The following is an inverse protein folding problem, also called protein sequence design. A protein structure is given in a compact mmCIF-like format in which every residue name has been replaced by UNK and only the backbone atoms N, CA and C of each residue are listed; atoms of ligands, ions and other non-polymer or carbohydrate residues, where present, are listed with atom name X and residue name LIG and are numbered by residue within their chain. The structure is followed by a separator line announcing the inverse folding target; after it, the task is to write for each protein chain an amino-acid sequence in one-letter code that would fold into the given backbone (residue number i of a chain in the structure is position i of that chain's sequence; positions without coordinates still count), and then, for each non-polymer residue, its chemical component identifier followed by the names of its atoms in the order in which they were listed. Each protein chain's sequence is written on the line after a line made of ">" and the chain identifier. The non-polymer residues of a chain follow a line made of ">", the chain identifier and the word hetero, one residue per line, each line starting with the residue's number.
data_IF_186074195489
#
_entry.id   IF_186074195489
#
_cell.length_a   1.000
_cell.length_b   1.000
_cell.length_c   1.000
_cell.angle_alpha   90.00
_cell.angle_beta   90.00
_cell.angle_gamma   90.00
#
_symmetry.space_group_name_H-M   'P 1'
#
loop_
_entity.id
_entity.type
_entity.pdbx_description
1 polymer ?
#
# COMPACT_ATOMS: atom_id res chain seq x y z
N UNK A 1 -34.52 -33.01 0.17
CA UNK A 1 -33.26 -33.28 0.69
C UNK A 1 -31.93 -32.84 0.52
N UNK A 2 -31.30 -31.03 1.07
CA UNK A 2 -30.29 -30.65 0.43
C UNK A 2 -29.51 -30.90 1.20
N UNK A 3 -28.60 -31.45 1.27
CA UNK A 3 -27.42 -31.43 2.63
C UNK A 3 -26.69 -30.59 2.19
N UNK A 4 -26.63 -29.55 3.05
CA UNK A 4 -25.91 -28.82 3.66
C UNK A 4 -24.35 -29.23 4.13
N UNK A 5 -23.46 -29.00 3.01
CA UNK A 5 -21.84 -29.44 2.95
C UNK A 5 -21.63 -27.94 4.29
N UNK A 6 -21.26 -28.67 5.37
CA UNK A 6 -20.78 -27.41 6.53
C UNK A 6 -19.23 -27.53 5.84
N UNK A 7 -18.57 -27.03 5.34
CA UNK A 7 -17.16 -26.75 4.77
C UNK A 7 -16.45 -26.20 5.91
N UNK A 8 -16.25 -26.77 7.07
CA UNK A 8 -14.96 -26.05 8.20
C UNK A 8 -14.11 -26.05 7.26
N UNK A 9 -13.72 -24.53 6.94
CA UNK A 9 -12.72 -24.15 6.87
C UNK A 9 -12.12 -23.27 8.02
N UNK A 10 -11.63 -24.44 8.82
CA UNK A 10 -10.66 -24.07 9.83
C UNK A 10 -9.39 -23.25 9.19
N UNK A 11 -9.06 -22.65 8.63
CA UNK A 11 -7.76 -21.85 8.41
C UNK A 11 -8.10 -20.41 7.88
N UNK A 12 -6.64 -19.71 7.72
CA UNK A 12 -6.78 -18.10 8.12
C UNK A 12 -7.74 -17.83 6.93
N UNK A 13 -8.32 -18.33 5.52
CA UNK A 13 -8.98 -18.32 4.54
C UNK A 13 -10.54 -17.32 4.92
N UNK A 14 -11.40 -18.06 5.71
CA UNK A 14 -12.56 -17.78 6.04
C UNK A 14 -12.62 -16.26 6.95
N UNK A 15 -11.45 -16.03 7.66
CA UNK A 15 -11.59 -15.31 9.14
C UNK A 15 -10.81 -14.05 7.66
N UNK A 16 -10.25 -14.11 6.77
CA UNK A 16 -9.87 -13.00 5.95
C UNK A 16 -10.51 -12.21 5.56
N UNK A 17 -12.14 -12.83 4.88
CA UNK A 17 -13.03 -11.83 4.61
C UNK A 17 -14.02 -11.29 5.41
N UNK A 18 -13.61 -11.32 7.44
CA UNK A 18 -14.69 -10.85 8.38
C UNK A 18 -13.11 -9.58 9.35
N UNK A 19 -11.95 -9.93 8.58
CA UNK A 19 -11.03 -9.69 9.42
C UNK A 19 -10.35 -8.20 9.14
N UNK A 20 -10.78 -7.52 7.84
CA UNK A 20 -10.58 -6.17 7.92
C UNK A 20 -11.57 -5.48 8.49
N UNK A 21 -10.41 -5.15 9.73
CA UNK A 21 -10.99 -4.11 10.51
C UNK A 21 -12.11 -3.04 10.31
N UNK A 22 -13.52 -3.22 10.73
CA UNK A 22 -14.20 -2.50 10.16
C UNK A 22 -13.78 -1.14 10.44
N UNK A 23 -13.94 -0.91 9.04
CA UNK A 23 -13.53 1.25 9.33
C UNK A 23 -14.29 1.76 10.22
N UNK A 24 -13.71 2.50 11.24
CA UNK A 24 -14.55 3.09 12.04
C UNK A 24 -15.39 3.82 11.50
N UNK A 25 -16.97 4.17 12.13
CA UNK A 25 -17.44 5.28 11.68
C UNK A 25 -16.86 6.52 11.62
N UNK A 26 -15.79 6.57 12.40
CA UNK A 26 -14.76 8.13 12.97
C UNK A 26 -13.74 8.14 10.91
N UNK A 27 -14.08 7.79 10.20
CA UNK A 27 -13.42 8.02 8.73
C UNK A 27 -12.92 9.47 8.90
N UNK A 28 -11.85 9.97 9.01
CA UNK A 28 -11.02 11.31 8.77
C UNK A 28 -11.77 11.62 7.21
N UNK A 29 -12.44 12.61 7.36
CA UNK A 29 -12.84 13.40 6.32
C UNK A 29 -11.68 14.42 5.54
N UNK A 30 -11.11 14.18 4.50
CA UNK A 30 -10.62 15.11 3.86
C UNK A 30 -11.06 16.60 3.45
N UNK A 31 -10.42 17.79 3.98
CA UNK A 31 -10.42 18.90 3.82
C UNK A 31 -10.19 19.58 2.46
N UNK A 32 -9.68 19.12 1.42
CA UNK A 32 -9.17 19.65 0.32
C UNK A 32 -9.96 18.86 -0.65
N UNK A 33 -9.94 20.16 -1.71
CA UNK A 33 -10.49 19.55 -2.88
C UNK A 33 -8.87 18.62 -3.69
N UNK A 34 -9.32 17.36 -4.02
CA UNK A 34 -8.51 17.13 -5.17
C UNK A 34 -8.15 17.38 -6.53
N UNK A 35 -7.07 17.64 -6.91
CA UNK A 35 -7.32 18.02 -8.36
C UNK A 35 -6.76 16.64 -9.11
N UNK A 36 -7.09 16.37 -10.40
CA UNK A 36 -6.02 15.59 -11.23
C UNK A 36 -4.83 16.08 -11.99
N UNK A 37 -3.49 15.39 -11.60
CA UNK A 37 -2.00 16.17 -11.79
C UNK A 37 -1.87 16.35 -13.37
N UNK A 38 -2.52 15.81 -14.29
CA UNK A 38 -2.85 15.59 -15.31
C UNK A 38 -3.94 15.97 -15.95
N UNK A 39 -3.72 17.04 -17.07
CA UNK A 39 -4.63 17.13 -17.63
C UNK A 39 -6.09 16.14 -18.05
N UNK A 40 -5.53 15.05 -18.27
CA UNK A 40 -5.86 13.75 -18.71
C UNK A 40 -5.41 12.71 -17.83
N UNK A 41 -6.58 11.91 -17.94
CA UNK A 41 -5.79 10.29 -16.89
C UNK A 41 -4.55 10.07 -17.43
N UNK A 42 -3.93 9.07 -16.94
CA UNK A 42 -2.15 9.02 -16.91
C UNK A 42 -2.11 7.80 -17.71
N UNK A 43 -2.52 7.81 -19.23
CA UNK A 43 -1.72 6.30 -19.81
C UNK A 43 -0.52 6.32 -20.03
N UNK A 44 -0.38 4.87 -19.87
CA UNK A 44 0.91 4.11 -20.48
C UNK A 44 1.25 2.97 -20.06
N UNK A 45 1.57 2.37 -21.00
CA UNK A 45 1.74 0.47 -21.06
C UNK A 45 0.37 -0.21 -21.70
N UNK A 46 -0.55 0.70 -22.10
CA UNK A 46 -1.99 0.31 -22.19
C UNK A 46 -3.10 0.08 -21.35
N UNK A 47 -2.37 0.89 -19.92
CA UNK A 47 -3.50 1.24 -18.78
C UNK A 47 -3.36 2.78 -18.66
N UNK A 48 -4.54 3.36 -18.31
CA UNK A 48 -5.08 4.35 -18.29
C UNK A 48 -5.69 4.64 -16.31
N UNK A 49 -5.30 5.40 -15.91
CA UNK A 49 -6.03 5.68 -14.65
C UNK A 49 -5.68 7.47 -14.35
N UNK A 50 -6.67 7.69 -13.53
CA UNK A 50 -6.52 9.49 -12.62
C UNK A 50 -5.22 8.92 -11.88
N UNK A 51 -4.71 10.36 -11.78
CA UNK A 51 -3.30 10.11 -10.73
C UNK A 51 -3.61 11.88 -10.03
N UNK A 52 -4.26 11.47 -9.10
CA UNK A 52 -4.71 12.86 -8.03
C UNK A 52 -3.16 13.53 -7.81
N UNK A 53 -3.17 14.64 -7.19
CA UNK A 53 -2.38 15.22 -6.46
C UNK A 53 -2.73 16.66 -5.48
N UNK A 54 -1.73 16.48 -4.35
CA UNK A 54 -1.75 17.79 -3.15
C UNK A 54 -0.36 18.64 -3.37
N UNK A 55 0.06 19.84 -3.57
CA UNK A 55 1.16 20.62 -3.44
C UNK A 55 1.99 20.26 -4.95
N UNK A 56 1.55 19.98 -5.98
CA UNK A 56 2.14 20.09 -7.27
C UNK A 56 2.77 21.58 -7.59
N UNK A 57 4.05 21.38 -7.93
CA UNK A 57 4.74 22.63 -8.68
C UNK A 57 5.52 23.16 -7.34
N UNK A 58 5.22 22.47 -6.00
CA UNK A 58 6.26 23.07 -4.83
C UNK A 58 7.49 22.18 -4.72
N UNK A 59 8.79 22.79 -3.76
CA UNK A 59 9.80 22.52 -3.49
C UNK A 59 9.42 21.22 -2.36
N UNK A 60 8.61 20.69 -2.19
CA UNK A 60 8.77 19.28 -1.07
C UNK A 60 9.03 18.04 -2.22
N UNK A 61 9.93 16.86 -1.56
CA UNK A 61 10.01 15.91 -2.27
C UNK A 61 8.72 15.33 -2.37
N UNK A 62 8.58 14.35 -3.77
CA UNK A 62 7.59 14.09 -3.88
C UNK A 62 7.17 12.38 -3.29
N UNK A 63 6.03 11.83 -3.17
CA UNK A 63 5.44 10.78 -2.70
C UNK A 63 4.45 10.29 -3.25
N UNK A 64 4.57 9.03 -3.57
CA UNK A 64 3.55 8.42 -4.11
C UNK A 64 2.64 7.48 -3.38
N UNK A 65 1.56 7.98 -3.11
CA UNK A 65 0.41 7.02 -1.59
C UNK A 65 -0.29 6.03 -2.78
N UNK A 66 -0.24 4.42 -2.61
CA UNK A 66 -1.15 3.61 -3.54
C UNK A 66 -1.92 3.50 -2.25
N UNK A 67 -3.22 3.15 -2.61
CA UNK A 67 -4.54 3.25 -1.90
C UNK A 67 -4.54 1.17 -1.57
N UNK A 68 -5.46 1.02 -0.40
CA UNK A 68 -6.03 -0.38 -0.39
C UNK A 68 -7.18 -0.55 -1.43
N UNK A 69 -7.03 -2.17 -0.78
CA UNK A 69 -8.69 -2.66 -2.18
C UNK A 69 -9.96 -1.92 -2.49
N UNK A 70 -10.21 -1.27 -1.45
CA UNK A 70 -11.29 -0.08 -1.45
C UNK A 70 -11.37 1.20 -1.85
N UNK A 71 -10.14 1.52 -1.94
CA UNK A 71 -10.14 2.58 -3.70
C UNK A 71 -9.52 3.73 -2.51
N UNK A 72 -9.50 4.87 -3.10
CA UNK A 72 -9.43 6.30 -2.54
C UNK A 72 -10.49 6.73 -1.52
N UNK A 73 -10.54 6.35 -0.45
CA UNK A 73 -11.55 6.19 0.73
C UNK A 73 -11.07 7.88 1.21
N UNK A 74 -12.40 8.10 2.02
CA UNK A 74 -11.46 9.38 3.16
C UNK A 74 -11.05 9.14 3.63
N UNK A 75 -10.56 8.12 4.15
CA UNK A 75 -9.70 7.97 5.26
C UNK A 75 -8.04 8.45 4.78
N UNK A 76 -8.27 7.57 3.19
CA UNK A 76 -6.81 7.52 2.23
C UNK A 76 -6.37 9.05 2.14
N UNK A 77 -7.77 9.75 1.68
CA UNK A 77 -7.53 10.75 0.86
C UNK A 77 -6.37 11.87 2.62
N UNK A 78 -7.69 12.27 3.18
CA UNK A 78 -6.95 12.46 4.62
C UNK A 78 -5.31 12.15 4.96
N UNK A 79 -5.19 11.18 5.27
CA UNK A 79 -3.57 10.65 5.54
C UNK A 79 -3.36 11.41 4.32
N UNK A 80 -3.21 11.21 3.10
CA UNK A 80 -2.94 12.36 1.95
C UNK A 80 -2.54 13.61 2.34
N UNK A 81 -3.83 14.01 3.02
CA UNK A 81 -3.37 15.26 3.16
C UNK A 81 -2.38 15.88 4.45
N UNK A 82 -2.30 14.87 5.58
CA UNK A 82 -1.58 14.90 6.61
C UNK A 82 -0.02 14.71 5.94
N UNK A 83 0.15 14.09 4.78
CA UNK A 83 1.63 13.96 4.51
C UNK A 83 2.04 15.20 3.51
N UNK A 84 1.11 15.54 2.78
CA UNK A 84 1.47 16.96 2.18
C UNK A 84 1.39 18.18 2.98
N UNK A 85 1.86 17.85 4.18
CA UNK A 85 2.44 19.18 4.98
C UNK A 85 4.14 19.26 4.69
N UNK A 86 4.66 18.07 4.39
CA UNK A 86 5.83 18.08 3.98
C UNK A 86 6.33 17.70 3.00
N UNK A 87 5.77 16.99 2.13
CA UNK A 87 5.80 16.39 0.78
C UNK A 87 4.74 17.03 -0.61
N UNK A 88 5.44 16.73 -1.72
CA UNK A 88 4.24 16.42 -2.53
C UNK A 88 3.66 15.07 -2.98
N UNK A 89 2.08 15.45 -2.95
CA UNK A 89 1.86 13.74 -2.56
C UNK A 89 1.41 13.32 -4.19
N UNK A 90 1.47 12.20 -4.25
CA UNK A 90 0.38 11.98 -5.52
C UNK A 90 -0.21 10.64 -5.17
N UNK A 91 -1.18 10.62 -5.71
CA UNK A 91 -1.90 9.63 -5.24
C UNK A 91 -3.09 8.58 -6.21
N UNK A 92 -2.63 7.69 -6.81
CA UNK A 92 -3.26 7.22 -8.43
C UNK A 92 -4.53 6.76 -7.90
N UNK A 93 -5.42 6.46 -9.15
CA UNK A 93 -6.74 5.56 -8.75
C UNK A 93 -6.84 4.90 -9.34
N UNK A 94 -6.60 3.44 -8.13
CA UNK A 94 -6.34 2.32 -9.27
C UNK A 94 -7.66 1.16 -8.96
N UNK A 95 -8.16 1.55 -8.40
CA UNK A 95 -9.36 1.02 -8.04
C UNK A 95 -10.34 1.72 -7.40
N UNK A 96 -12.42 1.55 -7.79
CA UNK A 96 -13.06 2.45 -7.33
C UNK A 96 -13.42 3.91 -7.75
N UNK A 97 -13.70 4.51 -6.87
CA UNK A 97 -14.21 5.94 -7.11
C UNK A 97 -13.52 7.05 -5.85
N UNK A 98 -12.70 8.22 -6.45
CA UNK A 98 -12.60 8.98 -5.66
C UNK A 98 -13.46 9.21 -4.48
N UNK A 99 -13.07 9.25 -3.15
CA UNK A 99 -13.50 9.78 -1.91
C UNK A 99 -15.36 9.23 -1.85
N UNK A 100 -15.35 7.86 -2.57
CA UNK A 100 -15.97 7.06 -1.89
C UNK A 100 -15.79 5.83 -1.16
N UNK A 101 -16.38 5.40 -0.09
CA UNK A 101 -16.41 4.31 0.67
C UNK A 101 -17.30 3.68 0.48
N UNK A 102 -17.43 2.45 -0.36
CA UNK A 102 -18.80 1.46 -0.59
C UNK A 102 -18.57 -0.16 -0.61
N UNK A 103 -18.37 -0.66 0.49
CA UNK A 103 -17.94 -2.08 0.80
C UNK A 103 -18.89 -3.30 -0.56
N UNK A 104 -19.95 -2.69 -0.62
CA UNK A 104 -20.79 -3.60 -1.80
C UNK A 104 -20.17 -3.35 -3.14
N UNK A 105 -19.24 -1.99 -3.57
CA UNK A 105 -18.54 -1.59 -4.90
C UNK A 105 -17.13 -2.27 -4.68
N UNK A 106 -16.38 -2.45 -3.22
CA UNK A 106 -15.34 -3.04 -3.28
C UNK A 106 -15.27 -4.49 -3.11
N UNK A 107 -16.11 -5.55 -2.94
CA UNK A 107 -16.66 -6.59 -3.00
C UNK A 107 -17.29 -7.16 -4.89
N UNK A 108 -18.06 -5.75 -5.27
CA UNK A 108 -18.13 -5.97 -6.75
C UNK A 108 -17.17 -6.06 -7.61
N UNK A 109 -16.26 -4.62 -7.26
CA UNK A 109 -15.02 -4.57 -7.80
C UNK A 109 -14.06 -5.32 -7.43
N UNK A 110 -14.00 -6.53 -6.31
CA UNK A 110 -13.14 -7.28 -6.78
C UNK A 110 -13.72 -8.50 -6.59
N UNK A 111 -14.96 -8.86 -6.76
CA UNK A 111 -15.20 -10.19 -7.43
C UNK A 111 -15.37 -10.15 -9.28
N UNK A 112 -15.79 -9.33 -9.48
CA UNK A 112 -15.67 -9.03 -11.40
C UNK A 112 -14.72 -8.39 -11.57
N UNK A 113 -14.03 -7.51 -11.28
CA UNK A 113 -12.70 -7.10 -11.81
C UNK A 113 -11.42 -7.46 -11.44
N UNK A 114 -11.80 -8.08 -10.10
CA UNK A 114 -10.29 -9.03 -9.22
C UNK A 114 -10.27 -10.12 -10.14
N UNK A 115 -11.40 -11.01 -10.43
CA UNK A 115 -11.15 -12.42 -11.15
C UNK A 115 -10.67 -12.14 -12.51
N UNK A 116 -11.04 -10.79 -12.99
CA UNK A 116 -10.49 -10.56 -14.47
C UNK A 116 -9.16 -9.56 -14.52
N UNK A 117 -9.14 -9.05 -13.55
CA UNK A 117 -7.80 -8.13 -13.69
C UNK A 117 -6.71 -8.98 -12.77
N UNK A 118 -6.73 -10.16 -11.63
CA UNK A 118 -5.80 -11.19 -11.27
C UNK A 118 -5.78 -12.18 -12.09
N UNK A 119 -6.00 -12.45 -13.43
CA UNK A 119 -6.01 -13.37 -14.06
C UNK A 119 -4.84 -13.07 -15.06
N UNK A 120 -3.96 -14.14 -15.54
CA UNK A 120 -2.87 -13.78 -16.94
C UNK A 120 -3.80 -13.16 -17.95
N UNK A 121 -2.98 -11.92 -17.78
CA UNK A 121 -3.19 -10.12 -19.14
C UNK A 121 -4.15 -9.29 -18.31
N UNK A 122 -4.60 -9.62 -16.65
CA UNK A 122 -5.14 -8.67 -16.27
C UNK A 122 -4.35 -7.27 -15.63
N UNK A 123 -4.70 -6.71 -15.47
CA UNK A 123 -3.53 -5.48 -15.09
C UNK A 123 -2.77 -6.03 -13.41
N UNK A 124 -3.29 -6.98 -12.91
CA UNK A 124 -2.69 -7.28 -12.03
C UNK A 124 -2.21 -8.99 -12.08
N UNK A 125 -2.36 -9.25 -12.86
CA UNK A 125 -1.84 -10.62 -12.87
C UNK A 125 0.07 -10.60 -12.68
N UNK A 126 -0.02 -11.51 -11.96
CA UNK A 126 1.37 -11.86 -12.15
C UNK A 126 1.93 -12.57 -13.14
N UNK A 127 2.68 -12.09 -14.05
CA UNK A 127 3.29 -13.00 -15.30
C UNK A 127 4.54 -13.65 -14.74
N UNK A 128 4.74 -15.28 -15.69
CA UNK A 128 5.84 -15.98 -15.07
C UNK A 128 7.03 -15.27 -15.03
N UNK A 129 7.45 -13.96 -16.47
CA UNK A 129 8.40 -13.28 -16.51
C UNK A 129 7.38 -11.83 -16.75
N UNK A 130 8.89 -11.21 -16.35
CA UNK A 130 8.24 -9.36 -16.41
C UNK A 130 7.65 -9.10 -15.30
N UNK A 131 7.29 -7.69 -15.58
CA UNK A 131 6.10 -7.10 -14.56
C UNK A 131 5.11 -7.06 -14.64
N UNK A 132 4.45 -7.16 -13.82
CA UNK A 132 2.74 -6.87 -13.73
C UNK A 132 2.36 -5.88 -14.37
N UNK A 133 1.47 -5.36 -15.28
CA UNK A 133 0.66 -4.74 -16.03
C UNK A 133 1.06 -3.43 -15.57
N UNK A 134 0.57 -3.31 -14.21
CA UNK A 134 0.22 -2.31 -13.44
C UNK A 134 1.79 -1.46 -12.43
N UNK A 135 2.38 -2.51 -12.71
CA UNK A 135 3.41 -2.07 -12.27
C UNK A 135 4.15 -1.33 -13.23
N UNK A 136 3.90 -1.75 -14.81
CA UNK A 136 4.44 -0.98 -15.10
C UNK A 136 3.88 0.28 -15.98
N UNK A 137 2.14 0.61 -15.61
CA UNK A 137 1.76 1.75 -15.38
C UNK A 137 2.51 2.53 -14.43
N UNK A 138 2.82 1.96 -13.66
CA UNK A 138 3.82 3.00 -12.59
C UNK A 138 4.73 3.21 -12.08
N UNK A 139 5.60 2.46 -13.09
CA UNK A 139 6.65 3.14 -13.52
C UNK A 139 6.50 4.05 -14.44
N UNK A 140 5.97 4.23 -15.66
CA UNK A 140 5.62 5.55 -16.29
C UNK A 140 4.78 6.86 -15.33
N UNK A 141 4.50 6.13 -14.49
CA UNK A 141 3.84 7.53 -13.32
C UNK A 141 5.46 8.27 -12.93
N UNK A 142 5.79 7.12 -11.62
CA UNK A 142 7.10 7.14 -11.59
C UNK A 142 8.42 8.13 -12.22
N UNK A 143 8.43 8.28 -13.70
CA UNK A 143 8.98 8.50 -14.64
C UNK A 143 9.05 10.33 -14.67
N UNK A 144 7.54 9.88 -14.83
CA UNK A 144 7.01 11.77 -15.16
C UNK A 144 7.24 12.36 -13.86
N UNK A 145 6.57 12.10 -12.73
CA UNK A 145 7.21 12.08 -11.02
C UNK A 145 8.74 13.06 -11.27
N UNK A 146 9.52 11.63 -11.47
CA UNK A 146 10.99 12.29 -11.52
C UNK A 146 11.48 13.26 -12.40
N UNK A 147 11.11 13.48 -13.62
CA UNK A 147 11.19 14.46 -14.72
C UNK A 147 10.43 15.86 -14.21
N UNK A 148 9.25 15.79 -13.40
CA UNK A 148 8.77 16.95 -12.91
C UNK A 148 9.47 17.50 -10.97
N UNK A 149 10.20 16.49 -10.79
CA UNK A 149 11.15 16.89 -9.20
C UNK A 149 12.72 16.24 -9.80
N UNK A 150 12.77 16.72 -10.81
CA UNK A 150 14.71 16.32 -11.31
C UNK A 150 16.09 16.45 -9.96
N UNK A 151 15.46 17.57 -9.00
CA UNK A 151 16.48 17.03 -7.54
C UNK A 151 16.34 16.51 -6.65
N UNK A 152 14.73 15.74 -6.49
CA UNK A 152 14.37 14.97 -4.96
C UNK A 152 14.85 13.81 -5.48
N UNK A 153 15.10 12.92 -4.54
CA UNK A 153 14.50 11.69 -4.26
C UNK A 153 12.62 11.15 -4.18
N UNK A 154 12.08 9.96 -4.67
CA UNK A 154 10.78 9.51 -4.80
C UNK A 154 10.91 8.57 -3.46
N UNK A 155 9.51 8.95 -2.37
CA UNK A 155 9.08 7.82 -1.99
C UNK A 155 8.00 6.87 -2.39
N UNK A 156 7.60 5.92 -1.99
CA UNK A 156 6.13 5.22 -2.46
C UNK A 156 6.12 4.59 -1.20
N UNK A 157 4.78 4.69 -1.16
CA UNK A 157 4.16 4.18 0.21
C UNK A 157 2.94 3.02 -0.55
N UNK A 158 3.04 2.00 -0.51
CA UNK A 158 1.87 0.94 -0.45
C UNK A 158 1.18 0.45 0.67
N UNK A 159 -0.40 0.02 0.56
CA UNK A 159 -0.84 -0.26 1.95
C UNK A 159 -1.61 -1.37 0.89
N UNK A 160 -1.97 -2.70 1.56
CA UNK A 160 -2.28 -3.60 1.96
C UNK A 160 -2.42 -4.93 0.28
N UNK A 161 -3.11 -4.56 -0.58
CA UNK A 161 -3.14 -5.17 -1.99
C UNK A 161 -2.15 -4.61 -2.95
N UNK A 162 -1.61 -3.31 -2.23
CA UNK A 162 -0.73 -2.11 -3.22
C UNK A 162 0.40 -2.60 -2.26
N UNK A 163 0.94 -3.03 -1.25
CA UNK A 163 1.68 -3.16 0.47
C UNK A 163 3.26 -3.09 -0.83
N UNK A 164 3.21 -4.53 -1.78
CA UNK A 164 4.62 -4.79 -2.03
C UNK A 164 4.97 -4.01 -3.41
N UNK A 165 3.89 -3.50 -3.73
CA UNK A 165 3.91 -2.61 -5.30
C UNK A 165 5.32 -1.89 -4.86
N UNK A 166 5.27 -0.64 -4.22
CA UNK A 166 6.87 -0.05 -3.97
C UNK A 166 8.13 -0.94 -4.41
N UNK A 167 7.99 -2.18 -4.06
CA UNK A 167 9.10 -2.92 -4.49
C UNK A 167 9.82 -3.20 -5.85
N UNK A 168 8.81 -3.46 -6.64
CA UNK A 168 8.31 -3.46 -8.14
C UNK A 168 8.69 -1.88 -8.63
N UNK A 169 9.12 -1.24 -8.07
CA UNK A 169 9.42 0.05 -8.39
C UNK A 169 11.15 1.12 -8.36
N UNK A 170 11.81 -0.24 -7.24
CA UNK A 170 13.03 0.38 -7.18
C UNK A 170 13.86 0.05 -8.37
N UNK A 171 13.62 0.24 -9.28
CA UNK A 171 14.29 0.08 -10.53
C UNK A 171 15.00 1.59 -11.06
N UNK A 172 14.43 2.44 -10.65
CA UNK A 172 14.43 3.91 -10.79
C UNK A 172 15.01 4.52 -9.97
N UNK A 173 16.26 4.95 -10.37
CA UNK A 173 17.00 5.48 -9.09
C UNK A 173 16.77 6.91 -8.84
N UNK A 174 15.88 7.80 -9.22
CA UNK A 174 15.73 8.41 -7.98
C UNK A 174 14.18 7.37 -7.09
N UNK A 175 13.92 6.44 -6.56
CA UNK A 175 13.13 5.89 -5.63
C UNK A 175 14.35 5.76 -4.62
N UNK A 176 13.91 6.10 -3.30
CA UNK A 176 15.05 6.25 -2.28
C UNK A 176 14.40 5.56 -0.89
N UNK A 177 12.99 5.93 -0.97
CA UNK A 177 12.26 4.80 0.05
C UNK A 177 11.16 4.83 -0.14
N UNK A 178 10.84 3.22 -0.15
CA UNK A 178 9.70 2.13 0.20
C UNK A 178 8.85 2.18 1.03
N UNK A 179 7.33 2.35 1.41
CA UNK A 179 7.17 1.63 2.61
C UNK A 179 6.16 0.74 2.37
N UNK A 180 6.39 -0.24 2.55
CA UNK A 180 5.70 -1.85 2.66
C UNK A 180 4.42 -1.96 4.06
N UNK A 181 3.20 -1.35 3.74
CA UNK A 181 2.50 -1.69 4.71
C UNK A 181 1.82 -2.13 4.43
N UNK A 182 1.27 -3.87 5.65
CA UNK A 182 0.61 -4.77 5.52
C UNK A 182 0.47 -5.39 4.40
N UNK A 183 1.35 -5.73 3.84
CA UNK A 183 1.43 -6.77 2.23
C UNK A 183 0.84 -7.78 2.46
N UNK A 184 -0.61 -7.67 1.45
CA UNK A 184 -1.27 -8.66 1.20
C UNK A 184 -1.24 -9.23 -0.13
N UNK A 185 -0.89 -9.89 -0.85
CA UNK A 185 -0.32 -10.02 -2.03
C UNK A 185 0.31 -11.53 -1.56
N UNK A 186 0.72 -12.48 -2.50
CA UNK A 186 -0.62 -12.60 -3.40
C UNK A 186 -2.12 -12.83 -2.50
N UNK A 187 -2.99 -12.54 -3.19
CA UNK A 187 -4.83 -12.56 -2.52
C UNK A 187 -5.07 -13.57 -2.80
N UNK A 188 -5.23 -15.19 -2.56
CA UNK A 188 -5.82 -16.56 -3.11
C UNK A 188 -6.48 -16.90 -1.61
N UNK A 189 -7.80 -16.27 -1.79
CA UNK A 189 -8.83 -16.62 -0.85
C UNK A 189 -9.06 -17.67 -0.72
N UNK A 190 -9.49 -18.54 -1.91
CA UNK A 190 -10.09 -19.88 -1.81
C UNK A 190 -8.61 -20.74 -1.40
N UNK A 191 -7.50 -20.78 -1.45
CA UNK A 191 -6.33 -21.47 -1.80
C UNK A 191 -5.64 -20.69 -1.05
N UNK A 192 -4.78 -20.41 0.44
CA UNK A 192 -3.81 -19.80 1.08
C UNK A 192 -2.99 -20.52 1.51
N UNK A 193 -1.66 -20.83 1.11
CA UNK A 193 -0.65 -22.23 1.23
C UNK A 193 0.65 -21.71 1.90
N UNK A 194 1.62 -22.08 2.41
CA UNK A 194 2.41 -21.61 3.25
C UNK A 194 3.72 -21.02 2.00
N UNK A 195 3.20 -21.39 0.62
CA UNK A 195 4.63 -20.12 -0.03
C UNK A 195 3.37 -19.08 -0.45
N UNK A 196 2.59 -18.78 -0.31
CA UNK A 196 1.28 -17.61 -0.48
C UNK A 196 2.08 -16.81 1.01
N UNK A 197 1.82 -17.70 2.22
CA UNK A 197 2.70 -16.73 3.21
C UNK A 197 3.92 -15.97 3.32
N UNK A 198 4.68 -16.38 2.61
CA UNK A 198 6.09 -16.15 2.54
C UNK A 198 6.23 -15.17 1.05
N UNK A 199 5.59 -15.41 -0.08
CA UNK A 199 5.47 -14.81 -1.18
C UNK A 199 5.10 -13.01 -1.17
N UNK A 200 5.66 -12.36 -1.92
CA UNK A 200 5.48 -10.64 -1.36
C UNK A 200 4.40 -10.74 -2.85
N UNK A 201 4.11 -11.66 -3.60
CA UNK A 201 3.54 -11.26 -4.99
C UNK A 201 3.48 -10.39 -5.74
N UNK A 202 5.14 -10.56 -6.33
CA UNK A 202 6.44 -9.22 -7.18
C UNK A 202 6.54 -10.87 -8.30
N UNK A 203 6.79 -10.75 -9.45
CA UNK A 203 7.80 -11.37 -10.54
C UNK A 203 9.20 -11.55 -9.75
N UNK A 204 9.93 -12.13 -10.55
CA UNK A 204 11.07 -12.83 -10.02
C UNK A 204 12.09 -11.84 -10.36
N UNK A 205 11.67 -10.92 -11.93
CA UNK A 205 12.87 -10.41 -12.33
C UNK A 205 12.01 -9.08 -11.65
N UNK A 206 10.87 -8.21 -10.66
CA UNK A 206 10.93 -7.54 -10.12
C UNK A 206 11.39 -7.82 -8.56
N UNK A 207 11.58 -8.70 -8.28
CA UNK A 207 12.07 -9.04 -6.84
C UNK A 207 13.75 -8.66 -7.08
N UNK A 208 14.23 -9.11 -8.42
CA UNK A 208 16.05 -9.21 -8.42
C UNK A 208 16.31 -7.37 -8.52
N UNK A 209 15.46 -6.92 -9.14
CA UNK A 209 15.01 -5.49 -9.81
C UNK A 209 15.22 -4.50 -7.82
N UNK A 210 14.35 -5.24 -7.19
CA UNK A 210 14.33 -5.15 -5.71
C UNK A 210 15.78 -5.11 -4.96
N UNK A 211 16.46 -6.23 -5.42
CA UNK A 211 16.99 -6.43 -4.80
C UNK A 211 18.61 -5.60 -5.17
N UNK A 212 18.83 -5.03 -6.16
CA UNK A 212 19.75 -4.66 -6.52
C UNK A 212 19.37 -3.14 -6.16
N UNK A 213 18.82 -2.53 -5.89
CA UNK A 213 18.25 -0.97 -5.88
C UNK A 213 19.21 -0.66 -4.28
N UNK A 214 19.71 0.63 -4.11
CA UNK A 214 20.26 1.07 -2.65
C UNK A 214 18.98 1.41 -1.68
N UNK A 215 18.05 1.93 -2.25
CA UNK A 215 16.65 1.91 -1.61
C UNK A 215 16.53 1.33 -0.40
N UNK A 216 16.29 2.38 0.71
CA UNK A 216 15.96 1.84 2.08
C UNK A 216 14.12 1.52 1.89
N UNK A 217 13.88 0.37 3.02
CA UNK A 217 12.56 -0.15 2.72
C UNK A 217 12.40 -0.25 4.00
N UNK A 218 10.30 0.08 4.86
CA UNK A 218 10.00 0.19 6.01
C UNK A 218 8.87 -0.69 5.71
N UNK A 219 9.01 -1.87 6.31
CA UNK A 219 7.98 -2.99 6.76
C UNK A 219 7.13 -2.53 7.82
N UNK A 220 5.66 -2.25 7.41
CA UNK A 220 4.31 -1.77 8.71
C UNK A 220 3.41 -3.15 8.87
N UNK A 221 3.29 -3.97 9.63
CA UNK A 221 1.89 -4.43 9.95
C UNK A 221 1.67 -4.65 11.96
N UNK A 222 0.29 -5.12 11.91
CA UNK A 222 0.25 -5.62 13.30
C UNK A 222 0.51 -6.88 13.28
N UNK A 223 0.90 -7.07 14.36
CA UNK A 223 1.78 -8.97 14.70
C UNK A 223 0.43 -9.72 14.55
N UNK A 224 -0.73 -9.33 15.12
CA UNK A 224 -1.92 -10.07 14.91
C UNK A 224 -2.35 -9.98 13.45
N UNK A 225 -1.83 -9.63 12.15
CA UNK A 225 -2.35 -9.51 11.07
C UNK A 225 -2.11 -10.98 10.34
N UNK A 226 -2.91 -11.21 10.23
CA UNK A 226 -3.34 -12.83 9.30
C UNK A 226 -2.87 -12.52 7.68
N UNK A 227 -3.37 -11.59 7.73
CA UNK A 227 -3.29 -11.23 5.87
C UNK A 227 -2.08 -10.88 5.04
N UNK A 228 -1.19 -10.00 6.27
CA UNK A 228 0.21 -9.44 6.28
C UNK A 228 0.76 -10.57 7.37
N UNK A 229 1.27 -11.52 7.05
CA UNK A 229 1.46 -12.85 7.62
C UNK A 229 3.07 -12.16 8.06
N UNK A 230 3.71 -12.68 9.61
CA UNK A 230 4.72 -12.40 9.64
C UNK A 230 5.98 -13.18 8.69
N UNK A 231 5.27 -13.97 8.62
CA UNK A 231 6.25 -14.66 7.26
C UNK A 231 7.23 -13.72 6.04
N UNK A 232 6.33 -13.05 5.58
CA UNK A 232 6.35 -12.04 4.67
C UNK A 232 7.17 -10.89 5.09
N UNK A 233 7.53 -10.42 6.66
CA UNK A 233 8.45 -10.03 7.27
C UNK A 233 9.97 -10.14 7.14
N UNK A 234 9.42 -11.64 7.76
CA UNK A 234 10.90 -12.70 7.36
C UNK A 234 11.60 -12.54 6.44
N UNK A 235 10.58 -12.74 4.93
CA UNK A 235 11.02 -12.86 3.74
C UNK A 235 11.96 -11.17 3.42
N UNK A 236 11.04 -9.97 3.34
CA UNK A 236 11.61 -9.01 3.53
C UNK A 236 13.06 -9.05 4.00
N UNK A 237 13.28 -9.55 5.67
CA UNK A 237 14.41 -9.47 6.21
C UNK A 237 15.12 -9.80 5.46
N UNK A 238 15.45 -11.34 4.64
CA UNK A 238 16.26 -11.98 4.09
C UNK A 238 16.38 -11.39 2.81
N UNK A 239 15.36 -10.72 1.93
CA UNK A 239 15.62 -10.69 0.91
C UNK A 239 16.70 -9.00 0.73
N UNK A 240 16.34 -8.39 1.78
CA UNK A 240 16.70 -6.94 1.91
C UNK A 240 17.87 -6.38 3.04
N UNK A 241 18.07 -7.76 3.85
CA UNK A 241 18.71 -7.03 4.41
C UNK A 241 18.87 -5.83 5.85
N UNK A 242 20.02 -5.32 5.66
CA UNK A 242 19.74 -3.95 6.28
C UNK A 242 19.58 -2.45 5.64
N UNK A 243 19.34 -3.25 4.52
CA UNK A 243 17.86 -2.10 3.92
C UNK A 243 16.69 -1.98 4.75
N UNK A 244 16.13 -2.90 5.04
CA UNK A 244 14.89 -3.54 5.47
C UNK A 244 14.96 -2.93 6.91
N UNK A 245 13.81 -2.06 7.41
CA UNK A 245 13.49 -1.42 8.63
C UNK A 245 12.10 -1.98 9.01
N UNK A 246 12.34 -3.05 10.08
CA UNK A 246 10.97 -3.59 10.25
C UNK A 246 10.45 -2.84 11.63
N UNK A 247 8.63 -2.37 11.37
CA UNK A 247 8.11 -1.62 11.52
C UNK A 247 6.69 -2.30 12.34
N UNK A 248 7.25 -4.10 12.95
CA UNK A 248 5.95 -4.66 13.78
C UNK A 248 4.89 -3.88 14.46
N UNK A 249 3.98 -3.68 14.11
CA UNK A 249 3.09 -3.31 15.86
C UNK A 249 2.21 -4.48 16.44
N UNK A 250 3.44 -4.19 17.76
CA UNK A 250 2.93 -5.36 18.78
C UNK A 250 1.71 -5.53 18.82
N UNK A 251 0.36 -6.35 19.36
CA UNK A 251 -0.98 -7.04 19.75
C UNK A 251 -1.26 -5.76 21.27
N UNK A 252 -0.02 -5.77 21.89
CA UNK A 252 -0.35 -4.80 23.16
C UNK A 252 -0.45 -3.50 22.82
N UNK A 253 -0.10 -2.72 22.01
CA UNK A 253 0.05 -1.72 21.82
C UNK A 253 -1.30 -1.33 20.92
N UNK A 254 -2.09 -2.16 21.01
CA UNK A 254 -3.89 -2.29 20.26
C UNK A 254 -4.82 -2.99 21.02
N UNK A 255 -5.00 -2.50 22.10
CA UNK A 255 -5.88 -3.76 23.08
C UNK A 255 -6.91 -2.73 23.61
N UNK A 256 -7.99 -2.24 22.78
CA UNK A 256 -9.30 -1.36 23.33
C UNK A 256 -9.97 -2.82 24.30
N UNK A 257 -9.99 -2.51 25.59
CA UNK A 257 -10.68 -3.52 26.56
C UNK A 257 -9.94 -4.22 27.22
N UNK A 258 -8.62 -4.49 26.82
CA UNK A 258 -7.71 -5.65 27.07
C UNK A 258 -8.14 -7.21 25.88
N UNK A 259 -9.03 -6.87 24.95
CA UNK A 259 -9.09 -7.60 24.36
C UNK A 259 -7.94 -7.68 23.04
N UNK A 260 -7.51 -8.46 22.36
CA UNK A 260 -6.97 -8.80 21.30
C UNK A 260 -7.18 -8.20 20.18
N UNK A 261 -7.32 -7.41 19.34
CA UNK A 261 -7.95 -6.87 18.13
C UNK A 261 -7.34 -7.31 16.77
N UNK A 262 -7.61 -7.88 15.70
CA UNK A 262 -6.98 -8.54 14.73
C UNK A 262 -7.31 -6.90 13.79
N UNK A 263 -6.11 -6.56 13.47
CA UNK A 263 -6.53 -5.29 12.66
C UNK A 263 -5.35 -5.34 11.63
N UNK A 264 -5.76 -4.75 10.49
CA UNK A 264 -5.01 -4.85 9.17
C UNK A 264 -4.73 -3.39 8.80
N UNK A 265 -5.44 -2.78 8.17
CA UNK A 265 -4.62 -1.19 8.12
C UNK A 265 -4.19 -0.55 9.20
N UNK A 266 -2.71 -0.25 8.72
CA UNK A 266 -1.77 0.34 9.61
C UNK A 266 -1.97 1.81 9.80
N UNK A 267 -2.10 1.99 8.58
CA UNK A 267 -2.14 3.12 8.10
C UNK A 267 -3.21 4.70 8.01
N UNK A 268 -4.57 3.72 7.34
CA UNK A 268 -5.72 4.32 7.54
C UNK A 268 -6.96 3.83 8.17
N UNK A 269 -7.07 2.58 7.81
CA UNK A 269 -7.65 1.81 8.83
C UNK A 269 -8.04 1.63 10.25
N UNK A 270 -7.51 1.89 10.86
CA UNK A 270 -6.98 1.84 12.58
C UNK A 270 -6.85 2.92 13.10
N UNK A 271 -6.94 4.19 12.19
CA UNK A 271 -7.27 5.58 12.66
C UNK A 271 -8.63 5.76 13.99
N UNK A 272 -8.23 6.11 14.84
CA UNK A 272 -9.60 6.66 15.75
C UNK A 272 -8.77 8.21 16.55
N UNK A 273 -9.79 9.41 16.08
CA UNK A 273 -9.69 10.60 16.24
C UNK A 273 -9.37 11.02 17.67
N UNK A 274 -10.30 10.12 18.30
CA UNK A 274 -10.51 10.65 19.84
C UNK A 274 -10.02 9.54 21.20
N UNK A 275 -9.04 8.69 20.64
CA UNK A 275 -7.94 7.84 21.60
C UNK A 275 -6.87 9.22 21.86
N UNK A 276 -6.76 9.30 23.22
CA UNK A 276 -6.21 10.68 23.50
C UNK A 276 -4.74 9.95 23.78
N UNK A 277 -4.45 8.45 24.17
CA UNK A 277 -3.03 7.91 24.24
C UNK A 277 -2.94 7.21 22.96
N UNK A 278 -1.77 7.53 22.15
CA UNK A 278 -0.92 7.10 21.52
C UNK A 278 -1.58 5.65 20.44
N UNK A 279 -2.56 6.23 19.75
CA UNK A 279 -2.75 5.26 18.76
C UNK A 279 -1.62 4.48 18.11
N UNK A 280 -1.47 3.54 17.59
CA UNK A 280 -0.66 2.57 17.07
C UNK A 280 -0.54 3.10 15.48
N UNK A 281 -1.88 3.14 14.77
CA UNK A 281 -1.87 4.11 13.62
C UNK A 281 -1.15 5.26 13.49
N UNK A 282 -1.39 6.37 14.63
CA UNK A 282 -0.74 7.47 14.69
C UNK A 282 0.81 7.44 14.39
N UNK A 283 1.41 6.39 16.01
CA UNK A 283 2.69 6.28 15.67
C UNK A 283 3.14 5.29 14.83
N UNK A 284 2.56 5.18 13.89
CA UNK A 284 3.04 4.19 12.62
C UNK A 284 3.34 5.35 11.42
N UNK A 285 2.13 6.30 11.51
CA UNK A 285 2.11 7.58 10.71
C UNK A 285 3.53 8.28 10.37
N UNK A 286 3.67 8.66 11.85
CA UNK A 286 5.00 9.79 12.70
C UNK A 286 6.48 8.45 12.22
N UNK A 287 6.28 7.45 12.49
CA UNK A 287 7.68 7.00 11.68
C UNK A 287 7.76 6.78 10.58
N UNK A 288 6.41 6.64 9.43
CA UNK A 288 6.59 6.61 7.61
C UNK A 288 7.02 7.90 7.87
N UNK A 289 6.26 9.08 7.97
CA UNK A 289 6.72 10.62 8.05
C UNK A 289 8.58 10.84 8.25
N UNK A 290 8.95 10.39 9.28
CA UNK A 290 10.64 10.59 9.62
C UNK A 290 11.36 9.59 8.94
N UNK A 291 10.70 8.26 8.14
CA UNK A 291 11.57 7.92 7.73
C UNK A 291 11.99 8.29 6.28
N UNK A 292 10.87 8.74 5.63
CA UNK A 292 10.47 9.51 4.20
C UNK A 292 11.24 10.65 4.10
N UNK A 293 11.33 11.64 5.25
CA UNK A 293 11.81 12.83 5.51
C UNK A 293 13.48 12.53 5.59
N UNK A 294 13.87 11.48 6.08
CA UNK A 294 15.44 10.97 6.69
C UNK A 294 15.69 10.56 5.02
N UNK A 295 14.69 9.64 4.07
CA UNK A 295 15.60 9.17 2.95
C UNK A 295 15.38 9.72 1.97
N UNK A 296 14.82 11.36 1.89
CA UNK A 296 14.74 12.19 0.81
C UNK A 296 15.44 12.99 0.46
N UNK A 297 15.40 13.63 1.97
CA UNK A 297 16.36 14.66 2.34
C UNK A 297 17.61 15.13 2.06
N UNK A 298 18.20 13.72 1.98
CA UNK A 298 19.45 13.48 2.17
C UNK A 298 20.47 14.06 1.15
N UNK A 299 19.87 14.13 -0.56
CA UNK A 299 20.13 14.94 -1.45
C UNK A 299 20.44 15.96 -1.88
N UNK A 300 19.89 17.11 -1.00
CA UNK A 300 20.80 18.73 -1.11
C UNK A 300 22.10 18.80 -0.32
N UNK A 301 22.64 19.02 -1.68
CA UNK A 301 24.30 19.18 -1.05
C UNK A 301 23.91 20.16 -0.66
N UNK A 302 24.91 20.37 0.69
CA UNK A 302 24.92 22.07 1.60
C UNK A 302 25.37 22.70 0.54
N UNK A 303 24.40 23.51 0.47
CA UNK A 303 24.71 24.94 -0.50
C UNK A 303 25.61 25.56 -0.24
#
# INVERSE_FOLDING_TARGET
>A
MVAVLSLSLAGCGATQLGMCAPHTKEEQTPTRNWTECFNEPFAHAGITHSVYCLNDGTSKPPIILLHEMTGLTPGTLAYAEELSKDFTVYVPLLFGEKGRFSPASGLWAYWFRGLIEFFPGGEWGIPSDGSTPIANWLRGVVRDIGSRHPDDGIGIIGNCMTGPIPLALLDHPRVRAAVVAQPALPMRFWRYTDEDRTSLGLSADDLEIARQSPAKIYGLRFETDCMADRAKHLTLRREFGDRFLDGEIPASAYQPDGKPINVHSTLIGAWRASDATGQPSRDARERVRAFLLKELRGIRPEG
#
